data_IF_177313380800
#
_entry.id   IF_177313380800
#
_cell.length_a   1.000
_cell.length_b   1.000
_cell.length_c   1.000
_cell.angle_alpha   90.00
_cell.angle_beta   90.00
_cell.angle_gamma   90.00
#
_symmetry.space_group_name_H-M   'P 1'
#
loop_
_entity.id
_entity.type
_entity.pdbx_description
1 polymer ?
#
# COMPACT_ATOMS: atom_id res chain seq x y z
N UNK A 1 -9.17 -3.84 7.14
CA UNK A 1 -9.34 -4.74 7.99
C UNK A 1 -10.61 -4.57 8.93
N UNK A 2 -10.96 -3.33 9.08
CA UNK A 2 -12.22 -2.95 10.19
C UNK A 2 -12.16 -3.55 11.28
N UNK A 3 -10.71 -3.91 12.43
CA UNK A 3 -10.46 -4.33 13.40
C UNK A 3 -10.97 -2.31 14.49
N UNK A 4 -11.10 -1.75 13.82
CA UNK A 4 -11.61 -0.48 14.80
C UNK A 4 -12.40 -0.46 15.03
N UNK A 5 -13.64 -1.02 14.18
CA UNK A 5 -14.99 -1.34 14.69
C UNK A 5 -15.64 -2.11 15.21
N UNK A 6 -16.89 -2.22 16.28
CA UNK A 6 -17.21 -3.17 17.21
C UNK A 6 -18.12 -4.30 16.01
N UNK A 7 -18.32 -4.34 14.53
CA UNK A 7 -18.80 -5.19 13.90
C UNK A 7 -17.62 -5.76 13.52
N UNK A 8 -16.29 -5.68 13.67
CA UNK A 8 -15.64 -6.81 13.42
C UNK A 8 -15.16 -8.19 13.41
N UNK A 9 -15.64 -8.69 12.14
CA UNK A 9 -15.38 -10.36 12.04
C UNK A 9 -14.44 -10.54 11.00
N UNK A 10 -13.64 -11.60 11.25
CA UNK A 10 -12.55 -12.18 11.02
C UNK A 10 -12.70 -12.67 9.67
N UNK A 11 -13.54 -13.43 9.13
CA UNK A 11 -14.32 -14.22 8.49
C UNK A 11 -14.86 -12.60 7.21
N UNK A 12 -15.31 -12.05 7.67
CA UNK A 12 -16.20 -10.79 6.82
C UNK A 12 -15.47 -9.54 6.52
N UNK A 13 -15.22 -8.79 5.01
CA UNK A 13 -14.46 -7.90 4.73
C UNK A 13 -15.28 -6.59 5.16
N UNK A 14 -15.43 -6.40 6.30
CA UNK A 14 -15.85 -5.22 7.39
C UNK A 14 -14.77 -3.13 7.26
N UNK A 15 -13.72 -3.72 6.41
CA UNK A 15 -13.09 -2.72 6.25
C UNK A 15 -13.70 -1.31 5.66
N UNK A 16 -13.19 -0.54 5.94
CA UNK A 16 -13.21 0.75 4.89
C UNK A 16 -12.22 0.93 3.94
N UNK A 17 -13.05 1.61 2.82
CA UNK A 17 -11.88 2.36 2.00
C UNK A 17 -10.85 3.35 2.43
N UNK A 18 -10.34 3.28 1.87
CA UNK A 18 -9.11 4.34 2.36
C UNK A 18 -8.43 4.72 1.14
N UNK A 19 -8.33 6.44 1.66
CA UNK A 19 -7.26 6.81 0.70
C UNK A 19 -5.84 7.70 1.53
N UNK A 20 -4.96 7.45 0.57
CA UNK A 20 -3.39 7.88 0.94
C UNK A 20 -3.35 8.84 -0.18
N UNK A 21 -2.62 9.99 0.13
CA UNK A 21 -2.64 11.10 -0.99
C UNK A 21 -1.12 11.08 -0.23
N UNK A 22 0.02 12.22 -1.29
CA UNK A 22 1.05 12.31 -0.92
C UNK A 22 2.18 11.38 -0.56
N UNK A 23 1.92 10.65 -1.39
CA UNK A 23 2.44 9.28 -1.44
C UNK A 23 4.19 9.27 -1.76
N UNK A 24 4.79 10.24 -2.53
CA UNK A 24 5.93 11.10 -2.79
C UNK A 24 6.48 11.79 -1.92
N UNK A 25 5.94 11.70 -0.44
CA UNK A 25 6.61 12.47 0.49
C UNK A 25 6.54 11.60 1.77
N UNK A 26 6.20 9.95 1.43
CA UNK A 26 6.81 8.88 2.37
C UNK A 26 8.06 9.08 2.71
N UNK A 27 8.76 9.27 4.09
CA UNK A 27 9.78 9.36 4.60
C UNK A 27 10.09 7.70 5.09
N UNK A 28 11.25 7.08 5.08
CA UNK A 28 11.99 6.01 5.40
C UNK A 28 13.22 6.19 6.06
N UNK A 29 13.14 5.39 7.50
CA UNK A 29 14.23 6.10 8.38
C UNK A 29 15.72 4.96 7.95
N UNK A 30 16.75 5.63 8.49
CA UNK A 30 17.88 4.68 8.55
C UNK A 30 18.76 4.68 7.10
N UNK A 31 19.13 3.35 6.93
CA UNK A 31 19.59 3.14 5.63
C UNK A 31 18.68 2.69 4.47
N UNK A 32 17.77 2.45 4.84
CA UNK A 32 16.68 1.33 4.14
C UNK A 32 16.63 2.32 2.94
N UNK A 33 16.26 3.85 2.45
CA UNK A 33 16.59 4.03 1.07
C UNK A 33 17.40 3.82 0.15
N UNK A 34 18.93 3.38 0.58
CA UNK A 34 20.00 2.74 -0.10
C UNK A 34 19.99 1.30 0.10
N UNK A 35 19.42 0.53 0.77
CA UNK A 35 19.78 -0.84 0.99
C UNK A 35 18.60 -1.62 1.15
N UNK A 36 17.64 -1.19 0.77
CA UNK A 36 16.10 -1.80 0.33
C UNK A 36 16.11 -2.49 -0.82
N UNK A 37 15.77 -3.69 -1.28
CA UNK A 37 15.62 -3.85 -2.55
C UNK A 37 14.74 -4.67 -2.96
N UNK A 38 13.70 -4.37 -4.06
CA UNK A 38 12.39 -5.11 -4.25
C UNK A 38 12.82 -6.25 -4.70
N UNK A 39 12.53 -7.65 -5.14
CA UNK A 39 12.25 -8.59 -5.56
C UNK A 39 11.23 -8.81 -6.60
N UNK A 40 11.49 -9.17 -7.77
CA UNK A 40 10.16 -9.65 -8.64
C UNK A 40 10.40 -11.24 -9.33
N UNK A 41 10.17 -12.03 -9.58
CA UNK A 41 10.30 -13.31 -10.28
C UNK A 41 9.48 -13.16 -11.83
N UNK A 42 10.10 -13.67 -12.98
CA UNK A 42 8.85 -13.89 -13.97
C UNK A 42 8.29 -15.29 -13.79
N UNK A 43 8.97 -16.47 -13.59
CA UNK A 43 8.97 -17.84 -13.82
C UNK A 43 9.57 -18.42 -14.80
N UNK A 44 10.36 -17.90 -15.32
CA UNK A 44 11.38 -18.01 -16.21
C UNK A 44 13.15 -17.70 -15.77
N UNK A 45 13.81 -18.82 -16.06
CA UNK A 45 15.48 -19.04 -15.74
C UNK A 45 15.92 -18.01 -15.88
N UNK A 46 16.82 -17.17 -14.98
CA UNK A 46 17.25 -15.63 -14.94
C UNK A 46 15.93 -14.39 -14.84
N UNK A 47 15.12 -14.98 -14.66
CA UNK A 47 13.71 -14.28 -14.52
C UNK A 47 13.54 -13.32 -13.22
N UNK A 48 14.66 -13.31 -12.39
CA UNK A 48 14.84 -12.67 -11.17
C UNK A 48 15.25 -11.28 -11.23
N UNK A 49 13.91 -10.13 -10.93
CA UNK A 49 14.41 -8.62 -10.92
C UNK A 49 14.31 -7.90 -9.81
N UNK A 50 15.42 -7.73 -9.97
CA UNK A 50 15.87 -6.70 -8.71
C UNK A 50 15.68 -4.85 -8.69
N UNK A 51 14.92 -4.36 -7.68
CA UNK A 51 14.72 -2.87 -8.16
C UNK A 51 14.84 -2.32 -6.71
N UNK A 52 16.16 -1.59 -6.64
CA UNK A 52 16.32 -0.51 -5.77
C UNK A 52 15.17 0.34 -5.19
N UNK A 53 15.21 0.69 -3.68
CA UNK A 53 14.23 1.47 -3.33
C UNK A 53 14.21 2.92 -4.13
N UNK A 54 15.65 3.53 -4.30
CA UNK A 54 15.59 4.07 -4.48
C UNK A 54 15.43 4.70 -5.87
N UNK A 55 14.89 3.83 -6.66
CA UNK A 55 14.60 3.29 -8.21
C UNK A 55 13.05 3.63 -8.16
N UNK A 56 12.74 2.54 -7.59
CA UNK A 56 11.38 2.59 -7.28
C UNK A 56 10.60 3.90 -6.78
N UNK A 57 11.31 4.37 -6.43
CA UNK A 57 10.56 5.85 -5.25
C UNK A 57 10.62 7.03 -6.15
N UNK A 58 11.86 6.42 -6.89
CA UNK A 58 11.50 7.88 -7.87
C UNK A 58 10.67 7.65 -9.32
N UNK A 59 10.49 6.45 -9.58
CA UNK A 59 9.16 5.94 -10.70
C UNK A 59 7.95 5.73 -10.09
N UNK A 60 7.57 5.13 -9.10
CA UNK A 60 6.34 5.20 -8.97
C UNK A 60 6.29 4.99 -6.97
N UNK A 61 6.35 6.20 -6.36
CA UNK A 61 5.97 6.25 -4.96
C UNK A 61 4.86 5.50 -3.97
N UNK A 62 3.67 5.96 -5.06
CA UNK A 62 3.03 4.83 -4.58
C UNK A 62 2.97 3.59 -4.61
N UNK A 63 3.68 2.99 -5.54
CA UNK A 63 4.14 1.24 -5.37
C UNK A 63 5.01 0.75 -4.16
N UNK A 64 5.68 1.90 -4.08
CA UNK A 64 6.41 1.53 -2.40
C UNK A 64 5.49 0.88 -1.22
N UNK A 65 4.33 2.10 -0.95
CA UNK A 65 3.38 2.35 -0.03
C UNK A 65 2.01 1.19 -0.14
N UNK A 66 1.94 0.91 -1.59
CA UNK A 66 0.74 -0.46 -1.57
C UNK A 66 1.49 -1.66 -1.42
N UNK A 67 2.59 -1.45 -2.25
CA UNK A 67 3.26 -3.18 -1.38
C UNK A 67 3.72 -3.82 -0.18
N UNK A 68 4.48 -2.28 0.72
CA UNK A 68 3.73 -1.89 2.42
C UNK A 68 2.97 -3.02 2.75
N UNK A 69 1.65 -2.36 2.26
CA UNK A 69 0.55 -2.37 3.33
C UNK A 69 0.21 -3.89 2.34
N UNK A 70 0.27 -4.27 0.94
CA UNK A 70 -0.11 -5.93 0.90
C UNK A 70 0.16 -6.30 1.74
N UNK A 71 2.04 -6.56 1.72
CA UNK A 71 2.43 -7.21 2.77
C UNK A 71 2.35 -7.31 4.22
N UNK A 72 1.45 -6.36 4.78
CA UNK A 72 0.73 -6.63 6.19
C UNK A 72 -1.03 -7.58 6.32
N UNK A 73 -1.43 -7.21 5.03
CA UNK A 73 -2.76 -8.06 4.76
C UNK A 73 -2.56 -10.09 4.97
N UNK A 74 -3.76 -10.24 5.16
CA UNK A 74 -3.45 -11.71 5.48
C UNK A 74 -3.76 -12.39 3.30
N UNK A 75 -2.95 -13.45 3.09
CA UNK A 75 -2.67 -13.68 1.96
C UNK A 75 -3.60 -15.09 1.24
N UNK A 76 -4.76 -14.58 1.30
CA UNK A 76 -5.92 -15.38 1.15
C UNK A 76 -7.05 -13.88 0.15
N UNK A 77 -7.95 -14.68 -0.14
CA UNK A 77 -8.99 -13.98 -1.22
C UNK A 77 -9.40 -12.75 -0.38
N UNK A 78 -9.91 -13.08 1.00
CA UNK A 78 -10.12 -12.11 1.50
C UNK A 78 -9.41 -10.14 1.94
N UNK A 79 -8.19 -10.86 1.95
CA UNK A 79 -6.57 -9.95 2.15
C UNK A 79 -6.50 -9.18 0.91
N UNK A 80 -7.14 -9.85 -0.50
CA UNK A 80 -7.26 -9.26 -2.16
C UNK A 80 -8.12 -8.35 -2.05
N UNK A 81 -9.52 -8.38 -1.69
CA UNK A 81 -10.21 -7.80 -1.49
C UNK A 81 -10.25 -6.87 -0.44
N UNK A 82 -10.02 -6.91 0.10
CA UNK A 82 -9.37 -5.71 1.48
C UNK A 82 -8.86 -4.89 0.57
N UNK A 83 -7.42 -5.24 0.12
CA UNK A 83 -6.42 -4.60 -1.09
C UNK A 83 -6.96 -3.96 -1.47
N UNK A 84 -8.04 -3.87 -2.99
CA UNK A 84 -8.73 -2.96 -3.64
C UNK A 84 -9.59 -2.17 -2.66
N UNK A 85 -9.81 -2.00 -1.59
CA UNK A 85 -10.35 -0.96 -1.21
C UNK A 85 -9.20 0.48 -0.93
N UNK A 86 -7.62 -0.41 -0.67
CA UNK A 86 -6.99 0.86 -0.56
C UNK A 86 -6.50 1.48 -1.43
N UNK A 87 -6.50 3.33 -1.83
CA UNK A 87 -6.32 3.76 -3.21
C UNK A 87 -4.80 4.74 -2.45
N UNK A 88 -4.10 4.91 -3.32
CA UNK A 88 -2.40 5.68 -3.17
C UNK A 88 -2.38 6.77 -4.10
N UNK A 89 -2.22 7.74 -3.73
CA UNK A 89 -2.15 9.18 -4.78
C UNK A 89 -0.65 9.29 -4.79
N UNK A 90 0.40 10.30 -5.88
CA UNK A 90 1.39 10.23 -5.21
C UNK A 90 1.27 11.71 -4.74
N UNK A 91 0.28 12.71 -5.46
CA UNK A 91 0.14 14.15 -5.13
C UNK A 91 -1.20 14.02 -3.95
N UNK A 92 -1.32 15.23 -3.74
CA UNK A 92 -1.99 16.15 -3.24
C UNK A 92 -4.15 15.47 -3.13
N UNK A 93 -3.93 15.39 -4.58
CA UNK A 93 -5.10 14.84 -5.14
C UNK A 93 -5.86 13.44 -5.07
N UNK A 94 -6.75 13.94 -5.19
CA UNK A 94 -7.79 12.27 -5.40
C UNK A 94 -9.22 12.36 -6.07
N UNK A 95 -9.23 11.30 -7.19
CA UNK A 95 -10.51 11.57 -7.79
C UNK A 95 -11.82 10.91 -7.00
N UNK A 96 -12.06 10.90 -5.58
CA UNK A 96 -12.74 10.58 -4.87
C UNK A 96 -13.81 11.16 -3.98
N UNK A 97 -13.88 12.42 -4.37
CA UNK A 97 -14.28 13.60 -3.29
C UNK A 97 -16.08 12.98 -3.55
N UNK A 98 -17.05 12.44 -4.79
CA UNK A 98 -18.15 11.91 -4.11
C UNK A 98 -18.61 11.17 -3.24
N UNK A 99 -17.56 10.39 -2.24
CA UNK A 99 -17.70 9.31 -1.70
C UNK A 99 -17.40 10.76 -0.01
N UNK A 100 -16.78 11.46 -0.16
CA UNK A 100 -17.24 12.59 0.95
C UNK A 100 -15.78 11.66 2.20
N UNK A 101 -14.86 11.18 1.56
CA UNK A 101 -13.77 11.08 2.64
C UNK A 101 -13.32 11.79 4.14
N UNK A 102 -13.65 11.38 4.56
CA UNK A 102 -13.00 11.77 6.33
C UNK A 102 -11.50 11.74 6.36
N UNK A 103 -10.91 12.83 6.89
CA UNK A 103 -9.66 13.01 7.24
C UNK A 103 -9.76 12.19 9.01
N UNK A 104 -8.67 10.99 8.10
CA UNK A 104 -8.02 10.61 9.60
C UNK A 104 -6.48 10.65 10.18
N UNK A 105 -6.46 11.10 11.37
CA UNK A 105 -5.18 11.40 12.09
C UNK A 105 -4.82 9.99 12.63
N UNK A 106 -3.53 9.55 11.80
CA UNK A 106 -3.30 8.17 12.37
C UNK A 106 -2.16 8.56 13.65
N UNK A 107 -2.08 8.80 14.82
CA UNK A 107 -1.06 9.08 15.87
C UNK A 107 -0.09 7.67 15.63
#
# INVERSE_FOLDING_TARGET
RGKHKPTYSPHVDTGDHVVIINASKVVVTGKKAQQKIYYHHSQYPGGLKEVPYERMFAKSPERVVRMAVKGMLPHNTLGRMMYRKLKVYNGSDHPHEAQKPAVLEIG
#
